data_IF_585874039311
#
_entry.id   IF_585874039311
#
_cell.length_a   1.000
_cell.length_b   1.000
_cell.length_c   1.000
_cell.angle_alpha   90.00
_cell.angle_beta   90.00
_cell.angle_gamma   90.00
#
_symmetry.space_group_name_H-M   'P 1'
#
loop_
_entity.id
_entity.type
_entity.pdbx_description
1 polymer ?
#
# COMPACT_ATOMS: atom_id res chain seq x y z
N UNK A 1 16.12 7.81 0.24
CA UNK A 1 15.44 5.85 -0.72
C UNK A 1 13.86 6.23 -0.04
N UNK A 2 12.65 5.69 -1.28
CA UNK A 2 11.48 5.68 -0.98
C UNK A 2 10.98 4.47 -0.07
N UNK A 3 10.25 4.70 1.59
CA UNK A 3 10.07 3.51 2.45
C UNK A 3 9.14 2.62 1.59
N UNK A 4 8.98 1.82 1.05
CA UNK A 4 7.90 0.65 1.00
C UNK A 4 6.72 1.07 1.05
N UNK A 5 5.93 1.71 2.18
CA UNK A 5 4.83 2.22 2.08
C UNK A 5 4.66 3.65 1.83
N UNK A 6 5.35 4.87 1.32
CA UNK A 6 5.54 5.44 -0.11
C UNK A 6 5.36 5.25 -1.44
N UNK A 7 6.32 4.02 -1.70
CA UNK A 7 6.02 2.74 -2.85
C UNK A 7 4.87 2.51 -3.32
N UNK A 8 4.15 1.67 -1.97
CA UNK A 8 3.04 1.61 -2.24
C UNK A 8 1.52 2.67 -2.81
N UNK A 9 1.53 3.64 -2.05
CA UNK A 9 0.86 4.73 -1.89
C UNK A 9 1.14 5.25 -2.99
N UNK A 10 1.97 5.66 -3.35
CA UNK A 10 2.48 6.36 -4.94
C UNK A 10 1.91 5.06 -6.56
N UNK A 11 2.63 4.16 -6.20
CA UNK A 11 2.63 3.14 -7.24
C UNK A 11 1.50 2.27 -7.79
N UNK A 12 0.38 2.15 -6.26
CA UNK A 12 -0.70 1.70 -6.62
C UNK A 12 -1.92 2.92 -6.77
N UNK A 13 -1.66 4.43 -6.53
CA UNK A 13 -2.56 5.20 -6.24
C UNK A 13 -3.29 5.19 -5.24
N UNK A 14 -2.96 4.56 -4.37
CA UNK A 14 -4.27 4.92 -3.02
C UNK A 14 -4.25 6.20 -2.26
N UNK A 15 -5.60 6.16 -1.82
CA UNK A 15 -5.85 7.68 -1.79
C UNK A 15 -5.98 7.44 0.03
N UNK A 16 -5.04 8.09 0.39
CA UNK A 16 -4.80 8.10 1.95
C UNK A 16 -4.27 9.53 2.42
N UNK A 17 -4.66 10.03 3.81
CA UNK A 17 -4.24 10.90 4.22
C UNK A 17 -2.64 11.25 4.81
N UNK A 18 -2.32 9.92 4.85
CA UNK A 18 -0.79 10.01 4.96
C UNK A 18 -0.62 8.12 5.00
N UNK A 19 1.11 8.10 5.33
CA UNK A 19 1.19 6.59 5.34
C UNK A 19 1.16 6.39 6.96
N UNK A 20 0.76 6.90 7.55
CA UNK A 20 0.23 6.88 9.44
C UNK A 20 -1.52 6.12 9.07
N UNK A 21 -2.20 6.54 8.25
CA UNK A 21 -3.44 6.15 8.30
C UNK A 21 -3.92 4.50 8.39
N UNK A 22 -5.09 4.45 9.66
CA UNK A 22 -4.97 2.67 9.67
C UNK A 22 -5.48 2.69 8.35
N UNK A 23 -5.18 1.46 7.93
CA UNK A 23 -5.57 0.62 6.36
C UNK A 23 -7.44 0.79 6.63
N UNK A 24 -7.95 -0.05 7.58
CA UNK A 24 -9.40 0.26 8.05
C UNK A 24 -9.89 1.05 7.73
N UNK A 25 -9.12 2.60 8.00
CA UNK A 25 -10.29 3.47 7.89
C UNK A 25 -10.71 3.88 6.31
N UNK A 26 -9.79 2.89 5.41
CA UNK A 26 -9.65 3.30 3.57
C UNK A 26 -11.42 2.64 3.16
N UNK A 27 -11.42 3.69 2.18
CA UNK A 27 -12.41 2.69 1.32
C UNK A 27 -12.14 1.32 0.51
N UNK A 28 -12.92 0.29 0.44
CA UNK A 28 -12.73 -1.01 0.51
C UNK A 28 -11.23 -1.27 -1.01
N UNK A 29 -11.81 -0.15 -1.97
CA UNK A 29 -10.74 -0.24 -3.38
C UNK A 29 -9.19 0.38 -3.20
N UNK A 30 -9.28 0.86 -2.31
CA UNK A 30 -8.01 1.29 -1.28
C UNK A 30 -7.41 0.68 -0.20
N UNK A 31 -8.39 0.21 0.38
CA UNK A 31 -7.85 -1.44 1.03
C UNK A 31 -6.91 -2.84 0.50
N UNK A 32 -7.40 -2.90 -1.00
CA UNK A 32 -7.49 -3.72 -1.88
C UNK A 32 -6.16 -3.05 -2.52
N UNK A 33 -5.58 -2.10 -2.78
CA UNK A 33 -4.66 -1.75 -3.25
C UNK A 33 -3.39 -1.74 -2.76
N UNK A 34 -3.74 -1.25 -1.64
CA UNK A 34 -2.60 -1.69 -0.23
C UNK A 34 -2.41 -3.33 -0.25
N UNK A 35 -3.29 -4.10 -0.49
CA UNK A 35 -3.17 -5.40 -0.28
C UNK A 35 -1.75 -5.94 -1.19
N UNK A 36 -2.24 -5.73 -2.48
CA UNK A 36 -1.60 -5.95 -3.86
C UNK A 36 -0.46 -5.27 -3.26
N UNK A 37 -0.29 -4.22 -3.41
CA UNK A 37 0.86 -3.46 -3.14
C UNK A 37 1.91 -4.12 -2.46
N UNK A 38 0.94 -4.68 -1.23
CA UNK A 38 2.25 -5.15 -0.31
C UNK A 38 3.11 -6.49 -0.74
N UNK A 39 2.16 -7.23 -1.92
CA UNK A 39 2.61 -8.72 -1.95
C UNK A 39 3.58 -8.53 -3.36
N UNK A 40 3.35 -7.19 -4.18
CA UNK A 40 4.22 -6.85 -4.74
C UNK A 40 5.66 -7.00 -4.66
N UNK A 41 6.00 -6.06 -3.01
CA UNK A 41 7.00 -5.56 -2.43
C UNK A 41 7.54 -7.27 -1.72
N UNK A 42 6.87 -8.51 -1.46
CA UNK A 42 7.26 -9.91 -1.27
C UNK A 42 8.01 -9.84 -2.32
N UNK A 43 9.26 -10.41 -1.96
CA UNK A 43 10.07 -11.70 -2.93
C UNK A 43 10.14 -12.66 -2.37
N UNK A 44 9.09 -13.50 -3.08
CA UNK A 44 8.96 -14.85 -2.75
C UNK A 44 10.02 -15.82 -3.16
N UNK A 45 10.50 -16.47 -1.97
CA UNK A 45 11.51 -17.42 -2.23
C UNK A 45 11.01 -18.46 -3.01
N UNK A 46 11.18 -18.96 -3.79
CA UNK A 46 10.98 -20.48 -4.47
C UNK A 46 12.28 -21.23 -4.28
#
# INVERSE_FOLDING_TARGET
>A
MKSDTQWVIDSMRVKTPGHRTQIGSLSGGNQQKVIIGRWLLTQPEY
#
